data_IF_908565233400
#
_entry.id   IF_908565233400
#
_cell.length_a   1.000
_cell.length_b   1.000
_cell.length_c   1.000
_cell.angle_alpha   90.00
_cell.angle_beta   90.00
_cell.angle_gamma   90.00
#
_symmetry.space_group_name_H-M   'P 1'
#
loop_
_entity.id
_entity.type
_entity.pdbx_description
1 polymer ?
#
# COMPACT_ATOMS: atom_id res chain seq x y z
N UNK A 1 -24.54 -11.81 7.49
CA UNK A 1 -23.24 -11.47 7.99
C UNK A 1 -22.60 -11.35 7.44
N UNK A 2 -21.52 -10.38 7.32
CA UNK A 2 -20.29 -10.16 6.94
C UNK A 2 -19.17 -10.75 7.65
N UNK A 3 -19.08 -12.06 8.26
CA UNK A 3 -18.16 -12.74 8.82
C UNK A 3 -16.81 -12.62 8.25
N UNK A 4 -16.73 -12.93 7.07
CA UNK A 4 -15.40 -12.75 6.01
C UNK A 4 -15.22 -11.31 5.40
N UNK A 5 -15.73 -10.48 5.82
CA UNK A 5 -15.27 -9.20 5.47
C UNK A 5 -14.55 -8.29 6.18
N UNK A 6 -13.36 -7.87 6.07
CA UNK A 6 -12.65 -6.99 7.17
C UNK A 6 -12.27 -5.40 6.27
N UNK A 7 -12.61 -4.30 6.55
CA UNK A 7 -12.76 -3.17 6.76
C UNK A 7 -11.47 -2.79 7.18
N UNK A 8 -10.79 -1.94 6.35
CA UNK A 8 -9.30 -1.29 6.76
C UNK A 8 -9.31 -0.13 5.67
N UNK A 9 -8.57 0.14 6.26
CA UNK A 9 -8.00 2.32 6.11
C UNK A 9 -6.32 2.11 5.91
N UNK A 10 -5.75 2.17 4.87
CA UNK A 10 -3.93 2.74 4.82
C UNK A 10 -3.44 3.92 4.54
N UNK A 11 -2.88 4.23 5.34
CA UNK A 11 -2.22 6.00 4.71
C UNK A 11 -0.94 5.52 5.09
N UNK A 12 -0.10 6.54 4.16
CA UNK A 12 1.47 7.17 4.22
C UNK A 12 1.91 8.44 4.48
N UNK A 13 3.01 9.01 4.89
CA UNK A 13 3.32 10.35 5.14
C UNK A 13 5.01 9.93 4.88
N UNK A 14 5.61 10.97 4.46
CA UNK A 14 6.79 10.84 4.23
C UNK A 14 7.47 12.19 4.81
N UNK A 15 8.01 12.04 5.76
CA UNK A 15 8.98 13.04 6.50
C UNK A 15 9.92 13.85 5.64
N UNK A 16 10.04 14.89 5.96
CA UNK A 16 11.47 15.65 4.55
C UNK A 16 11.45 15.09 2.94
N UNK A 17 10.26 14.94 2.67
CA UNK A 17 9.71 14.75 1.62
C UNK A 17 10.62 15.77 0.36
N UNK A 18 11.53 15.58 -0.50
CA UNK A 18 11.85 16.18 -1.08
C UNK A 18 13.71 16.63 -1.09
N UNK A 19 13.93 15.76 -0.12
CA UNK A 19 15.65 16.16 -0.26
C UNK A 19 15.72 15.01 0.63
N UNK A 20 17.43 14.69 0.04
CA UNK A 20 17.92 13.20 0.45
C UNK A 20 17.99 12.55 1.55
N UNK A 21 17.03 12.87 2.36
CA UNK A 21 17.03 12.24 3.77
C UNK A 21 15.65 11.67 4.10
N UNK A 22 14.27 11.86 2.83
CA UNK A 22 12.65 11.61 3.04
C UNK A 22 12.94 9.83 3.49
N UNK A 23 12.43 9.95 4.73
CA UNK A 23 11.88 8.82 5.61
C UNK A 23 10.25 8.65 5.25
N UNK A 24 9.85 7.51 4.40
CA UNK A 24 8.35 7.12 4.55
C UNK A 24 8.07 6.06 5.42
N UNK A 25 6.90 6.60 6.19
CA UNK A 25 6.13 5.91 7.00
C UNK A 25 4.83 5.70 6.84
N UNK A 26 4.06 4.38 7.16
CA UNK A 26 2.69 4.14 6.41
C UNK A 26 1.94 3.49 7.88
N UNK A 27 0.98 3.60 7.90
CA UNK A 27 -0.16 3.10 8.97
C UNK A 27 -1.29 2.26 8.40
N UNK A 28 -1.65 1.13 8.76
CA UNK A 28 -3.12 0.13 8.89
C UNK A 28 -3.77 0.34 10.02
N UNK A 29 -4.95 0.42 9.78
CA UNK A 29 -5.75 0.73 10.60
C UNK A 29 -7.07 -0.45 10.16
N UNK A 30 -7.19 -1.43 11.05
CA UNK A 30 -8.29 -2.47 10.68
C UNK A 30 -9.58 -2.73 11.94
N UNK A 31 -10.81 -2.35 11.21
CA UNK A 31 -12.14 -2.22 11.89
C UNK A 31 -12.19 -3.59 12.79
N UNK A 32 -12.10 -3.34 14.11
CA UNK A 32 -12.35 -4.27 14.95
C UNK A 32 -11.41 -5.39 14.97
N UNK A 33 -10.63 -5.36 14.62
CA UNK A 33 -9.00 -6.03 14.63
C UNK A 33 -7.79 -5.08 15.39
N UNK A 34 -7.77 -5.04 16.28
CA UNK A 34 -6.41 -4.02 17.25
C UNK A 34 -5.39 -4.87 17.03
N UNK A 35 -5.51 -6.31 16.89
CA UNK A 35 -4.22 -6.67 16.29
C UNK A 35 -3.01 -6.74 15.03
N UNK A 36 -3.90 -6.17 13.89
CA UNK A 36 -3.74 -6.09 12.39
C UNK A 36 -3.69 -5.18 12.64
N UNK A 37 -3.80 -3.91 13.42
CA UNK A 37 -3.10 -2.29 13.33
C UNK A 37 -2.22 -1.94 13.77
N UNK A 38 -0.72 -1.64 12.91
CA UNK A 38 0.42 -1.46 12.08
C UNK A 38 0.92 -0.45 11.94
N UNK A 39 1.67 0.46 12.67
CA UNK A 39 2.59 1.63 12.29
C UNK A 39 3.79 0.78 11.55
N UNK A 40 4.17 1.27 10.09
CA UNK A 40 5.74 0.48 9.84
C UNK A 40 6.51 1.69 9.14
N UNK A 41 8.00 1.55 9.28
CA UNK A 41 8.58 2.55 8.92
C UNK A 41 8.96 1.57 7.57
N UNK A 42 8.94 2.47 6.21
CA UNK A 42 9.59 1.84 5.34
C UNK A 42 10.84 1.37 4.73
N UNK A 43 11.44 0.40 4.65
CA UNK A 43 12.47 -0.20 4.50
C UNK A 43 13.35 1.07 3.94
N UNK A 44 14.79 1.06 4.26
CA UNK A 44 15.62 2.15 3.58
C UNK A 44 16.12 1.05 2.12
N UNK A 45 15.79 0.06 2.16
CA UNK A 45 16.44 -0.08 0.63
C UNK A 45 15.61 0.03 -0.46
N UNK A 46 14.30 0.49 -0.27
CA UNK A 46 13.25 0.68 -1.24
C UNK A 46 13.15 2.60 -1.26
N UNK A 47 12.45 2.64 -2.17
CA UNK A 47 12.35 4.32 -2.30
C UNK A 47 11.22 4.73 -1.11
N UNK A 48 11.89 5.84 -1.00
CA UNK A 48 10.99 6.67 0.13
C UNK A 48 10.05 7.93 -0.40
N UNK A 49 9.26 7.10 -0.77
CA UNK A 49 7.57 8.09 -1.30
C UNK A 49 6.73 7.61 -0.47
N UNK A 50 5.31 8.30 -0.36
CA UNK A 50 3.73 8.24 -0.20
C UNK A 50 3.86 7.04 -0.79
N UNK A 51 3.89 7.08 -2.11
CA UNK A 51 3.38 5.49 -2.79
C UNK A 51 3.68 4.54 -2.18
N UNK A 52 5.14 4.18 -2.01
CA UNK A 52 5.26 2.84 -1.74
C UNK A 52 5.50 2.70 -0.06
N UNK A 53 5.29 3.74 0.62
CA UNK A 53 4.42 3.31 1.84
C UNK A 53 3.32 2.62 1.85
N UNK A 54 2.28 3.23 0.75
CA UNK A 54 0.78 2.62 1.06
C UNK A 54 1.30 1.27 0.33
N UNK A 55 2.11 0.97 -0.34
CA UNK A 55 2.08 -0.31 -0.88
C UNK A 55 2.88 -1.15 -0.24
N UNK A 56 3.33 -0.66 0.66
CA UNK A 56 3.67 -1.78 1.75
C UNK A 56 2.44 -2.02 2.47
N UNK A 57 2.43 -1.06 3.31
CA UNK A 57 0.93 -1.22 4.38
C UNK A 57 -0.20 -2.24 3.17
N UNK A 58 -0.36 -1.59 2.16
CA UNK A 58 -1.37 -3.40 1.37
C UNK A 58 -0.72 -4.58 1.52
N UNK A 59 0.60 -4.71 1.11
CA UNK A 59 1.15 -5.68 0.99
C UNK A 59 1.34 -6.71 2.39
N UNK A 60 1.73 -5.85 3.66
CA UNK A 60 1.45 -6.18 4.96
C UNK A 60 0.04 -7.08 5.19
N UNK A 61 -0.80 -5.99 5.10
CA UNK A 61 -2.06 -6.05 5.51
C UNK A 61 -2.84 -7.45 4.99
N UNK A 62 -2.33 -7.24 3.42
CA UNK A 62 -2.53 -8.61 2.70
C UNK A 62 -2.34 -10.16 3.03
N UNK A 63 -0.81 -10.08 3.51
CA UNK A 63 0.15 -10.87 4.21
C UNK A 63 -0.64 -11.47 5.09
N UNK A 64 -0.79 -10.46 6.18
CA UNK A 64 -1.92 -10.76 7.37
C UNK A 64 -2.93 -11.24 7.35
N UNK A 65 -3.39 -11.31 6.30
CA UNK A 65 -5.30 -11.96 6.04
C UNK A 65 -5.69 -13.03 5.28
N UNK A 66 -5.53 -13.97 5.82
CA UNK A 66 -5.19 -15.46 5.17
C UNK A 66 -6.53 -16.14 4.07
N UNK A 67 -7.72 -15.65 4.45
CA UNK A 67 -8.86 -15.64 3.33
C UNK A 67 -10.10 -15.14 3.85
N UNK A 68 -9.97 -13.48 4.04
CA UNK A 68 -10.70 -12.98 4.39
C UNK A 68 -11.06 -11.62 2.95
N UNK A 69 -12.23 -11.64 2.55
CA UNK A 69 -12.43 -10.65 1.85
C UNK A 69 -12.09 -9.12 2.19
N UNK A 70 -11.25 -8.25 1.24
CA UNK A 70 -11.21 -6.86 1.98
C UNK A 70 -11.58 -6.09 1.57
N UNK A 71 -12.17 -5.32 2.04
CA UNK A 71 -12.37 -3.79 1.67
C UNK A 71 -11.79 -2.76 1.85
N UNK A 72 -11.37 -2.10 1.12
CA UNK A 72 -9.54 -1.42 1.61
C UNK A 72 -10.11 -0.16 1.26
N UNK A 73 -9.97 0.96 1.99
CA UNK A 73 -10.34 2.09 1.74
C UNK A 73 -9.14 3.54 1.71
N UNK A 74 -8.76 3.63 0.47
CA UNK A 74 -7.64 4.94 0.43
C UNK A 74 -7.57 5.43 -0.54
N UNK A 75 -7.02 6.82 -0.36
CA UNK A 75 -7.15 7.90 -0.95
C UNK A 75 -5.89 8.00 -1.97
N UNK A 76 -5.35 6.80 -2.23
CA UNK A 76 -4.33 6.95 -3.14
C UNK A 76 -4.98 6.65 -4.65
N UNK A 77 -5.44 7.62 -5.60
CA UNK A 77 -5.98 7.06 -6.67
C UNK A 77 -5.22 5.87 -7.75
N UNK A 78 -3.51 6.74 -7.57
CA UNK A 78 -2.85 5.76 -8.22
C UNK A 78 -2.77 4.17 -7.70
N UNK A 79 -2.73 3.55 -6.40
CA UNK A 79 -2.81 2.04 -5.85
C UNK A 79 -3.95 1.91 -6.31
N UNK A 80 -5.22 2.82 -6.19
CA UNK A 80 -6.71 2.03 -6.41
C UNK A 80 -6.63 1.38 -8.35
N UNK A 81 -6.31 2.18 -9.14
CA UNK A 81 -5.65 2.09 -10.46
C UNK A 81 -5.11 1.20 -11.08
N UNK A 82 -4.06 0.68 -10.26
CA UNK A 82 -3.16 -0.07 -10.44
C UNK A 82 -3.54 -1.56 -9.93
N UNK A 83 -3.81 -1.55 -9.20
CA UNK A 83 -4.37 -3.17 -8.25
C UNK A 83 -5.85 -3.36 -9.25
N UNK A 84 -6.74 -2.50 -9.58
CA UNK A 84 -7.85 -3.03 -10.38
C UNK A 84 -8.07 -2.67 -11.52
N UNK A 85 -7.74 -2.04 -12.24
CA UNK A 85 -7.66 -1.69 -13.94
C UNK A 85 -6.24 -1.98 -15.01
N UNK A 86 -4.73 -1.85 -14.50
CA UNK A 86 -3.71 -1.68 -14.95
C UNK A 86 -2.84 -3.11 -14.80
N UNK A 87 -3.25 -3.53 -13.97
CA UNK A 87 -2.33 -5.00 -13.47
C UNK A 87 -2.24 -5.92 -14.93
N UNK A 88 -3.23 -5.88 -15.41
CA UNK A 88 -2.85 -7.09 -16.27
C UNK A 88 -2.07 -6.31 -17.49
N UNK A 89 -2.33 -5.14 -17.77
CA UNK A 89 -1.26 -4.39 -18.99
C UNK A 89 0.12 -4.22 -19.02
N UNK A 90 0.13 -3.73 -17.21
CA UNK A 90 1.74 -3.70 -16.88
C UNK A 90 2.07 -5.24 -16.78
N UNK A 91 2.14 -6.00 -16.24
CA UNK A 91 2.29 -7.59 -16.69
C UNK A 91 2.62 -8.04 -17.93
N UNK A 92 1.28 -7.53 -18.83
CA UNK A 92 1.54 -8.10 -20.24
C UNK A 92 3.05 -7.53 -20.85
N UNK A 93 3.37 -6.21 -20.79
CA UNK A 93 4.30 -5.46 -20.84
C UNK A 93 5.71 -5.64 -20.32
N UNK A 94 5.30 -6.20 -19.21
CA UNK A 94 6.50 -6.47 -18.49
C UNK A 94 7.29 -5.23 -17.67
N UNK A 95 6.09 -4.85 -17.39
CA UNK A 95 6.59 -3.46 -16.83
C UNK A 95 7.51 -2.67 -17.79
N UNK A 96 7.36 -2.18 -18.87
CA UNK A 96 8.24 -1.40 -19.42
C UNK A 96 7.64 -0.33 -19.55
N UNK A 97 7.93 0.57 -19.52
CA UNK A 97 7.73 1.79 -19.88
C UNK A 97 7.07 3.03 -18.61
N UNK A 98 7.16 1.46 -17.45
CA UNK A 98 6.10 2.60 -15.86
C UNK A 98 7.55 2.89 -15.38
N UNK A 99 7.28 4.27 -14.93
CA UNK A 99 8.29 4.87 -14.43
C UNK A 99 8.65 4.04 -13.16
N UNK A 100 9.72 3.77 -12.88
CA UNK A 100 9.76 3.67 -11.26
C UNK A 100 9.16 4.41 -10.20
N UNK A 101 9.40 6.07 -10.53
CA UNK A 101 8.74 6.72 -10.07
C UNK A 101 7.32 6.69 -9.44
N UNK A 102 6.60 6.07 -10.01
CA UNK A 102 5.00 5.52 -10.37
C UNK A 102 5.15 4.13 -8.98
N UNK A 103 5.79 3.39 -9.64
CA UNK A 103 5.45 1.76 -9.03
C UNK A 103 6.22 1.47 -7.48
N UNK A 104 7.73 2.39 -7.60
CA UNK A 104 8.83 2.18 -6.00
C UNK A 104 9.26 3.61 -6.09
#
# INVERSE_FOLDING_TARGET
ELHNVILAATDSSCLKNRIAEVRAGTEIFVKGETNLELAIRVSLNLQQSNQVGKAVAIKVLAESIDIRVMLHDTNSKYISKHLTTSRQGTEDTRYISVSNKEIL
#
